data_IF_434111393768
#
_entry.id   IF_434111393768
#
_cell.length_a   1.000
_cell.length_b   1.000
_cell.length_c   1.000
_cell.angle_alpha   90.00
_cell.angle_beta   90.00
_cell.angle_gamma   90.00
#
_symmetry.space_group_name_H-M   'P 1'
#
loop_
_entity.id
_entity.type
_entity.pdbx_description
1 polymer ?
#
# COMPACT_ATOMS: atom_id res chain seq x y z
N UNK A 1 8.33 9.64 25.53
CA UNK A 1 6.82 10.28 24.86
C UNK A 1 7.22 9.64 23.56
N UNK A 2 6.70 9.05 22.82
CA UNK A 2 6.21 8.93 21.69
C UNK A 2 5.69 9.39 20.65
N UNK A 3 5.84 10.35 19.95
CA UNK A 3 5.12 11.19 18.78
C UNK A 3 4.67 9.81 17.52
N UNK A 4 3.74 10.10 17.64
CA UNK A 4 3.09 9.55 16.07
C UNK A 4 2.57 10.38 14.82
N UNK A 5 3.44 10.43 13.76
CA UNK A 5 2.68 11.51 13.00
C UNK A 5 1.94 10.40 11.72
N UNK A 6 0.86 10.83 11.36
CA UNK A 6 0.21 10.07 10.51
C UNK A 6 -0.23 11.11 8.96
N UNK A 7 0.37 10.21 7.82
CA UNK A 7 -0.02 11.28 6.76
C UNK A 7 -0.64 10.18 5.51
N UNK A 8 -2.24 11.30 5.68
CA UNK A 8 -2.78 10.30 4.56
C UNK A 8 -2.65 10.60 3.06
N UNK A 9 -2.80 9.64 2.57
CA UNK A 9 -2.24 10.02 0.98
C UNK A 9 -3.59 9.37 -0.20
N UNK A 10 -3.61 10.49 -0.75
CA UNK A 10 -4.94 9.77 -2.28
C UNK A 10 -4.19 10.08 -3.20
N UNK A 11 -5.15 9.20 -4.14
CA UNK A 11 -4.44 8.69 -5.53
C UNK A 11 -5.44 9.34 -6.30
N UNK A 12 -4.84 9.97 -7.00
CA UNK A 12 -6.56 10.57 -8.31
C UNK A 12 -6.06 9.46 -9.28
N UNK A 13 -7.60 9.26 -9.75
CA UNK A 13 -7.89 8.51 -10.91
C UNK A 13 -7.36 8.31 -11.64
N UNK A 14 -6.57 7.65 -12.85
CA UNK A 14 -5.82 8.09 -14.45
C UNK A 14 -4.64 8.61 -14.18
N UNK A 15 -3.79 8.90 -13.05
CA UNK A 15 -2.68 9.44 -12.92
C UNK A 15 -1.71 8.33 -12.57
N UNK A 16 -0.40 8.20 -13.12
CA UNK A 16 0.28 7.28 -12.75
C UNK A 16 0.56 7.15 -10.73
N UNK A 17 0.69 6.05 -9.82
CA UNK A 17 0.76 6.29 -8.65
C UNK A 17 1.85 6.84 -8.83
N UNK A 18 2.05 8.46 -8.27
CA UNK A 18 3.37 9.00 -8.49
C UNK A 18 3.61 9.18 -6.68
N UNK A 19 4.18 7.84 -5.92
CA UNK A 19 4.94 7.88 -5.14
C UNK A 19 5.98 9.16 -4.79
N UNK A 20 5.71 9.99 -3.94
CA UNK A 20 6.31 11.21 -3.70
C UNK A 20 7.77 10.76 -2.76
N UNK A 21 8.75 11.18 -3.50
CA UNK A 21 10.10 10.42 -3.02
C UNK A 21 10.23 11.45 -1.27
N UNK A 22 9.78 12.86 -1.26
CA UNK A 22 9.84 13.13 -0.48
C UNK A 22 8.97 12.53 0.85
N UNK A 23 7.52 12.27 0.98
CA UNK A 23 6.74 11.61 1.90
C UNK A 23 7.44 10.82 2.18
N UNK A 24 7.89 9.65 0.84
CA UNK A 24 8.60 8.26 1.28
C UNK A 24 9.92 8.34 1.95
N UNK A 25 10.63 9.31 1.87
CA UNK A 25 11.43 9.79 2.54
C UNK A 25 11.74 10.11 4.36
N UNK A 26 10.50 10.88 4.38
CA UNK A 26 10.07 11.63 5.73
C UNK A 26 9.62 10.19 6.61
N UNK A 27 8.83 9.30 6.27
CA UNK A 27 8.25 8.16 6.47
C UNK A 27 9.18 7.20 7.38
N UNK A 28 8.99 6.78 8.52
CA UNK A 28 9.76 5.84 8.87
C UNK A 28 9.24 3.97 8.92
N UNK A 29 7.63 3.97 8.28
CA UNK A 29 6.84 2.94 7.69
C UNK A 29 5.84 3.42 7.34
N UNK A 30 5.28 2.56 6.30
CA UNK A 30 4.14 2.73 5.38
C UNK A 30 3.20 1.84 5.54
N UNK A 31 1.72 2.13 5.30
CA UNK A 31 0.69 1.22 5.09
C UNK A 31 0.37 1.41 3.87
N UNK A 32 -0.26 0.37 2.76
CA UNK A 32 -0.61 0.31 1.78
C UNK A 32 -1.87 -0.70 1.90
N UNK A 33 -2.59 0.11 1.41
CA UNK A 33 -4.72 -0.28 1.54
C UNK A 33 -4.95 -0.56 0.23
N UNK A 34 -5.29 -1.58 0.21
CA UNK A 34 -6.35 -2.03 -1.38
C UNK A 34 -7.65 -2.42 -0.69
N UNK A 35 -8.94 -2.43 -1.69
CA UNK A 35 -9.97 -3.02 -1.22
C UNK A 35 -10.35 -4.34 -1.57
N UNK A 36 -10.63 -5.30 -0.69
CA UNK A 36 -10.86 -6.84 -1.18
C UNK A 36 -11.95 -7.18 -2.62
N UNK A 37 -12.63 -6.02 -2.32
CA UNK A 37 -13.45 -5.49 -3.00
C UNK A 37 -13.55 -5.25 -4.95
N UNK A 38 -11.95 -4.44 -5.02
CA UNK A 38 -11.65 -3.87 -6.25
C UNK A 38 -9.79 -4.29 -6.77
N UNK A 39 -10.02 -4.99 -7.40
CA UNK A 39 -9.32 -5.81 -8.12
C UNK A 39 -8.24 -4.64 -8.53
N UNK A 40 -8.63 -3.75 -9.22
CA UNK A 40 -8.02 -2.64 -9.57
C UNK A 40 -6.87 -1.97 -8.73
N UNK A 41 -7.28 -1.78 -7.18
CA UNK A 41 -6.58 -1.53 -6.25
C UNK A 41 -5.55 -1.76 -5.43
N UNK A 42 -6.26 -3.72 -5.62
CA UNK A 42 -4.43 -4.15 -5.41
C UNK A 42 -3.66 -4.31 -6.73
N UNK A 43 -4.11 -4.28 -7.57
CA UNK A 43 -2.55 -4.07 -8.89
C UNK A 43 -1.68 -2.50 -8.11
N UNK A 44 -2.56 -1.68 -8.18
CA UNK A 44 -2.24 -0.21 -7.95
C UNK A 44 -1.42 -0.46 -6.27
N UNK A 45 -1.55 -1.23 -5.32
CA UNK A 45 -1.09 -1.75 -4.05
C UNK A 45 0.65 -2.43 -4.39
N UNK A 46 0.23 -3.34 -5.44
CA UNK A 46 1.57 -3.72 -6.03
C UNK A 46 2.46 -2.44 -6.71
N UNK A 47 1.76 -1.96 -7.56
CA UNK A 47 3.10 -1.08 -8.29
C UNK A 47 3.31 -0.04 -7.23
N UNK A 48 2.59 0.37 -6.05
CA UNK A 48 3.09 1.06 -4.97
C UNK A 48 4.47 0.58 -3.75
N UNK A 49 4.23 -0.38 -3.44
CA UNK A 49 5.39 -1.76 -3.29
C UNK A 49 6.31 -1.51 -3.88
N UNK A 50 6.30 -1.80 -5.12
CA UNK A 50 7.59 -1.79 -5.78
C UNK A 50 8.22 -0.92 -6.50
N UNK A 51 7.60 0.45 -6.29
CA UNK A 51 8.21 2.00 -6.28
C UNK A 51 8.48 2.22 -5.14
N UNK A 52 7.93 1.89 -3.94
CA UNK A 52 8.41 2.22 -2.21
C UNK A 52 10.21 1.35 -1.90
N UNK A 53 10.05 0.72 -2.85
CA UNK A 53 11.28 -0.06 -3.01
C UNK A 53 12.59 0.09 -3.72
N UNK A 54 11.89 0.58 -4.56
CA UNK A 54 13.00 0.89 -5.23
C UNK A 54 13.05 2.38 -5.25
N UNK A 55 12.43 3.31 -4.41
CA UNK A 55 13.24 4.98 -4.00
C UNK A 55 14.08 4.31 -2.08
N UNK A 56 13.64 3.35 -1.77
CA UNK A 56 14.16 3.25 -0.24
C UNK A 56 15.51 1.68 -0.43
N UNK A 57 15.60 1.99 -1.88
CA UNK A 57 16.83 0.54 -2.01
C UNK A 57 17.95 0.65 -1.30
N UNK A 58 18.42 1.87 -0.71
CA UNK A 58 18.98 1.98 0.31
C UNK A 58 18.95 1.74 1.79
N UNK A 59 17.81 1.68 2.24
CA UNK A 59 17.19 1.68 3.79
C UNK A 59 16.47 1.11 3.79
N UNK A 60 15.94 0.07 4.81
CA UNK A 60 14.68 -0.61 5.06
C UNK A 60 13.51 0.31 5.52
N UNK A 61 12.53 0.14 4.97
CA UNK A 61 11.21 0.98 5.38
C UNK A 61 10.42 -0.44 6.01
N UNK A 62 9.82 -0.30 6.89
CA UNK A 62 8.55 -1.51 7.45
C UNK A 62 7.01 -0.90 6.73
N UNK A 63 6.93 -1.95 5.83
CA UNK A 63 6.11 -1.94 5.08
C UNK A 63 4.93 -2.80 5.55
N UNK A 64 3.64 -2.75 5.61
CA UNK A 64 2.08 -3.08 6.38
C UNK A 64 1.62 -3.24 4.98
N UNK A 65 0.69 -4.59 4.28
CA UNK A 65 0.04 -4.17 3.33
C UNK A 65 -1.62 -4.84 3.73
N UNK A 66 -2.57 -3.94 3.36
CA UNK A 66 -3.65 -4.36 3.94
C UNK A 66 -4.97 -4.73 3.32
N UNK A 67 -5.37 -5.48 3.26
CA UNK A 67 -6.98 -5.83 3.01
C UNK A 67 -8.13 -5.39 3.48
N UNK A 68 -8.62 -3.79 2.85
CA UNK A 68 -9.53 -3.41 3.46
C UNK A 68 -11.02 -3.69 2.62
N UNK A 69 -12.22 -3.01 3.47
CA UNK A 69 -13.69 -3.90 3.67
C UNK A 69 -13.56 -5.63 3.59
N UNK A 70 -13.22 -6.29 4.95
CA UNK A 70 -13.13 -7.57 5.17
C UNK A 70 -14.52 -8.20 5.47
N UNK A 71 -15.57 -6.80 6.08
CA UNK A 71 -17.02 -7.30 6.78
C UNK A 71 -17.59 -7.21 5.32
N UNK A 72 -17.03 -7.28 4.40
CA UNK A 72 -17.88 -7.56 2.80
C UNK A 72 -17.54 -9.06 2.09
N UNK A 73 -17.07 -9.81 3.02
CA UNK A 73 -16.22 -10.97 1.91
C UNK A 73 -16.94 -11.91 1.06
N UNK A 74 -18.32 -12.28 1.26
CA UNK A 74 -19.05 -12.43 0.10
C UNK A 74 -18.90 -12.37 -1.34
N UNK A 75 -18.46 -10.29 -1.58
CA UNK A 75 -18.15 -10.09 -2.74
C UNK A 75 -16.40 -9.93 -3.12
N UNK A 76 -15.63 -10.83 -2.13
CA UNK A 76 -14.22 -10.51 -2.38
C UNK A 76 -14.16 -10.73 -4.07
N UNK A 77 -12.95 -9.94 -4.60
CA UNK A 77 -12.53 -10.04 -5.75
C UNK A 77 -11.20 -10.67 -6.03
N UNK A 78 -10.51 -10.35 -4.77
CA UNK A 78 -9.06 -10.66 -4.01
C UNK A 78 -8.92 -11.53 -3.13
N UNK A 79 -8.22 -12.83 -3.98
CA UNK A 79 -8.25 -13.76 -2.51
C UNK A 79 -7.10 -13.17 -1.91
N UNK A 80 -7.14 -14.20 -0.36
CA UNK A 80 -6.10 -14.34 1.09
C UNK A 80 -5.41 -14.66 0.37
N UNK A 81 -5.04 -15.23 -0.15
CA UNK A 81 -3.74 -15.93 -0.89
C UNK A 81 -3.28 -14.88 -1.55
N UNK A 82 -3.35 -14.32 -2.92
CA UNK A 82 -3.45 -13.21 -3.56
C UNK A 82 -2.66 -12.19 -2.87
N UNK A 83 -3.14 -11.90 -1.48
CA UNK A 83 -2.55 -10.67 -0.67
C UNK A 83 -1.52 -11.45 0.03
N UNK A 84 -2.10 -12.61 0.80
CA UNK A 84 -0.33 -13.22 1.28
C UNK A 84 0.99 -13.16 0.04
N UNK A 85 0.90 -14.17 -0.88
CA UNK A 85 2.10 -14.22 -1.79
C UNK A 85 2.38 -12.55 -1.97
N UNK A 86 1.72 -11.49 -1.84
CA UNK A 86 1.99 -9.94 -2.24
C UNK A 86 3.02 -9.33 -1.18
N UNK A 87 2.86 -10.06 -0.31
CA UNK A 87 3.36 -9.12 1.39
C UNK A 87 4.61 -10.44 1.89
N UNK A 88 4.96 -11.38 0.86
CA UNK A 88 6.02 -11.78 0.92
C UNK A 88 6.81 -11.40 0.45
#
# INVERSE_FOLDING_TARGET
>A
MTEIEVLDTCTKSGQKVAVDETRTSWADACVIVYSILDRSSFYTARALIESIIRIRSSTCISMLLLGNMTDIDHRREVAIQEGHQMAQ
#
